data_IF_936658205464
#
_entry.id   IF_936658205464
#
_cell.length_a   1.000
_cell.length_b   1.000
_cell.length_c   1.000
_cell.angle_alpha   90.00
_cell.angle_beta   90.00
_cell.angle_gamma   90.00
#
_symmetry.space_group_name_H-M   'P 1'
#
loop_
_entity.id
_entity.type
_entity.pdbx_description
1 polymer ?
#
# COMPACT_ATOMS: atom_id res chain seq x y z
N UNK A 1 -4.86 -3.59 -35.62
CA UNK A 1 -6.33 -2.88 -34.33
C UNK A 1 -6.44 -4.39 -33.43
N UNK A 2 -5.67 -3.38 -32.25
CA UNK A 2 -5.76 -4.47 -31.27
C UNK A 2 -7.23 -4.47 -30.55
N UNK A 3 -7.56 -5.32 -30.02
CA UNK A 3 -8.87 -5.20 -29.79
C UNK A 3 -9.36 -4.37 -28.29
N UNK A 4 -10.00 -3.67 -28.01
CA UNK A 4 -9.66 -2.90 -26.38
C UNK A 4 -11.09 -4.19 -25.68
N UNK A 5 -10.01 -5.22 -25.05
CA UNK A 5 -11.08 -5.65 -23.79
C UNK A 5 -11.64 -4.85 -23.24
N UNK A 6 -13.10 -5.26 -23.36
CA UNK A 6 -14.10 -4.52 -22.25
C UNK A 6 -13.33 -4.84 -21.10
N UNK A 7 -13.58 -3.60 -19.69
CA UNK A 7 -13.12 -4.02 -18.67
C UNK A 7 -13.63 -5.16 -17.90
N UNK A 8 -13.15 -6.34 -17.19
CA UNK A 8 -13.62 -7.19 -16.80
C UNK A 8 -14.28 -6.58 -15.22
N UNK A 9 -15.66 -6.79 -15.07
CA UNK A 9 -16.10 -5.72 -13.93
C UNK A 9 -15.44 -6.19 -12.51
N UNK A 10 -14.61 -6.74 -12.62
CA UNK A 10 -13.76 -7.57 -11.46
C UNK A 10 -12.36 -6.76 -11.36
N UNK A 11 -11.38 -5.91 -10.31
CA UNK A 11 -10.39 -5.94 -10.73
C UNK A 11 -9.35 -6.61 -11.09
N UNK A 12 -8.60 -6.93 -11.08
CA UNK A 12 -7.23 -8.03 -11.58
C UNK A 12 -6.63 -8.36 -10.12
N UNK A 13 -6.55 -9.80 -9.83
CA UNK A 13 -5.66 -10.40 -8.25
C UNK A 13 -4.62 -10.12 -8.35
N UNK A 14 -3.62 -9.59 -7.34
CA UNK A 14 -2.77 -9.39 -7.37
C UNK A 14 -1.77 -10.41 -7.47
N UNK A 15 -0.87 -10.83 -8.22
CA UNK A 15 -0.17 -12.06 -8.17
C UNK A 15 0.86 -12.11 -7.25
N UNK A 16 1.05 -13.54 -6.54
CA UNK A 16 1.95 -13.79 -5.41
C UNK A 16 2.47 -15.01 -5.65
N UNK A 17 3.92 -14.92 -5.62
CA UNK A 17 4.63 -16.11 -5.66
C UNK A 17 5.89 -15.84 -4.64
N UNK A 18 5.85 -17.27 -3.91
CA UNK A 18 6.60 -17.68 -2.96
C UNK A 18 6.07 -16.76 -1.55
N UNK A 19 4.73 -15.85 -1.51
CA UNK A 19 4.78 -15.18 -0.37
C UNK A 19 5.00 -13.80 -0.69
N UNK A 20 5.28 -13.29 -1.94
CA UNK A 20 5.85 -12.15 -1.99
C UNK A 20 4.68 -11.38 -3.49
N UNK A 21 4.83 -10.65 -3.42
CA UNK A 21 3.90 -10.25 -4.73
C UNK A 21 5.11 -9.88 -5.66
N UNK A 22 4.41 -10.12 -6.86
CA UNK A 22 5.27 -9.88 -8.53
C UNK A 22 4.13 -8.79 -8.78
N UNK A 23 5.06 -7.50 -9.16
CA UNK A 23 4.09 -6.50 -9.73
C UNK A 23 4.07 -6.63 -11.69
N UNK A 24 2.54 -7.01 -11.73
CA UNK A 24 2.23 -7.47 -13.27
C UNK A 24 2.21 -5.75 -14.58
N UNK A 25 1.58 -6.05 -15.44
CA UNK A 25 1.26 -4.91 -16.01
C UNK A 25 -0.16 -4.08 -15.80
N UNK A 26 -1.21 -5.42 -14.56
CA UNK A 26 -2.63 -5.09 -14.84
C UNK A 26 -2.83 -4.70 -13.58
N UNK A 27 -1.57 -4.84 -12.19
CA UNK A 27 -1.28 -4.52 -10.89
C UNK A 27 0.41 -4.22 -10.76
N UNK A 28 1.05 -2.87 -11.47
CA UNK A 28 2.33 -2.41 -11.66
C UNK A 28 2.69 -1.71 -10.32
N UNK A 29 2.16 -1.87 -9.00
CA UNK A 29 2.73 -1.31 -7.77
C UNK A 29 4.08 -1.75 -7.39
N UNK A 30 4.82 -0.40 -7.32
CA UNK A 30 6.39 -0.56 -7.60
C UNK A 30 6.70 0.45 -6.18
N UNK A 31 6.99 -0.38 -5.10
CA UNK A 31 7.77 0.34 -4.15
C UNK A 31 8.56 1.08 -3.86
N UNK A 32 9.46 1.00 -4.82
CA UNK A 32 9.99 2.29 -5.19
C UNK A 32 9.48 3.33 -5.72
N UNK A 33 8.51 3.46 -6.41
CA UNK A 33 7.79 4.30 -6.70
C UNK A 33 6.67 5.00 -5.71
N UNK A 34 6.38 4.37 -4.64
CA UNK A 34 5.78 4.44 -3.57
C UNK A 34 6.57 5.46 -2.50
N UNK A 35 7.98 4.48 -2.19
CA UNK A 35 8.90 5.21 -1.44
C UNK A 35 9.27 7.03 -2.03
N UNK A 36 9.26 6.83 -3.36
CA UNK A 36 9.37 8.44 -4.20
C UNK A 36 8.78 9.40 -3.73
N UNK A 37 7.45 9.31 -4.32
CA UNK A 37 6.05 9.39 -3.68
C UNK A 37 6.07 10.33 -2.64
N UNK A 38 6.63 9.58 -1.36
CA UNK A 38 6.36 9.67 0.07
C UNK A 38 7.27 10.79 0.14
N UNK A 39 8.90 10.62 -0.27
CA UNK A 39 9.63 11.46 -0.53
C UNK A 39 9.45 13.25 -0.86
N UNK A 40 8.77 12.96 -1.55
CA UNK A 40 8.31 13.91 -2.94
C UNK A 40 7.23 14.10 -2.40
N UNK A 41 6.33 14.16 -1.41
CA UNK A 41 5.11 15.04 -0.93
C UNK A 41 5.71 15.21 0.97
N UNK A 42 6.58 14.93 1.42
CA UNK A 42 7.63 15.29 2.60
C UNK A 42 8.08 16.72 1.89
N UNK A 43 8.42 16.98 1.16
CA UNK A 43 9.19 17.73 0.34
C UNK A 43 10.96 17.61 0.03
N UNK A 44 11.30 16.49 0.67
CA UNK A 44 12.31 15.72 0.88
C UNK A 44 13.22 15.83 -0.25
N UNK A 45 12.40 15.64 -1.16
CA UNK A 45 12.68 15.18 -3.30
C UNK A 45 11.79 15.97 -3.96
N UNK A 46 12.36 16.46 -4.88
CA UNK A 46 12.17 16.85 -6.06
C UNK A 46 11.23 16.14 -7.10
N UNK A 47 9.72 16.38 -7.25
CA UNK A 47 9.14 15.70 -8.43
C UNK A 47 9.91 15.77 -9.75
N UNK A 48 11.27 14.96 -10.21
CA UNK A 48 11.76 15.14 -11.23
C UNK A 48 12.37 13.88 -11.06
N UNK A 49 12.36 13.25 -12.20
CA UNK A 49 12.88 12.32 -12.78
C UNK A 49 12.95 11.76 -14.12
N UNK A 50 12.63 10.51 -14.70
CA UNK A 50 12.61 9.32 -15.67
C UNK A 50 11.78 8.43 -15.60
N UNK A 51 10.35 8.68 -15.77
CA UNK A 51 9.29 7.40 -15.04
C UNK A 51 8.89 6.84 -16.64
N UNK A 52 8.54 5.77 -16.33
CA UNK A 52 7.66 4.81 -17.41
C UNK A 52 6.81 6.01 -17.72
N UNK A 53 6.23 5.69 -18.77
CA UNK A 53 5.22 6.50 -19.40
C UNK A 53 3.69 5.75 -18.82
N UNK A 54 3.72 4.51 -18.60
CA UNK A 54 2.54 3.56 -18.54
C UNK A 54 2.27 3.39 -17.03
N UNK A 55 3.11 2.74 -16.47
CA UNK A 55 3.21 2.28 -14.79
C UNK A 55 3.99 3.18 -13.62
N UNK A 56 4.40 4.81 -14.23
CA UNK A 56 5.10 5.66 -13.50
C UNK A 56 6.41 4.63 -12.51
N UNK A 57 6.83 3.85 -12.43
CA UNK A 57 8.09 2.95 -12.19
C UNK A 57 9.26 3.56 -12.64
N UNK A 58 10.48 3.92 -11.77
CA UNK A 58 11.52 5.01 -11.85
C UNK A 58 12.24 3.97 -12.93
N UNK A 59 12.95 4.98 -13.89
CA UNK A 59 13.80 3.82 -15.00
C UNK A 59 15.28 4.73 -14.93
N UNK A 60 15.97 4.00 -15.14
CA UNK A 60 17.27 4.19 -15.01
C UNK A 60 17.48 4.96 -16.32
N UNK A 61 18.89 5.48 -16.50
CA UNK A 61 19.63 6.17 -17.60
C UNK A 61 19.62 5.30 -18.53
N UNK A 62 19.06 5.32 -19.87
CA UNK A 62 19.34 4.45 -21.17
C UNK A 62 18.45 3.15 -20.82
N UNK A 63 17.83 2.98 -20.41
CA UNK A 63 16.44 1.54 -19.97
C UNK A 63 15.30 1.92 -21.11
N UNK A 64 14.96 1.07 -22.05
CA UNK A 64 13.64 1.32 -23.19
C UNK A 64 12.85 0.45 -22.56
N UNK A 65 12.91 -0.70 -22.12
CA UNK A 65 12.11 -1.03 -21.80
C UNK A 65 11.44 -0.99 -20.10
N UNK A 66 10.40 -1.19 -19.34
CA UNK A 66 10.05 -0.61 -17.88
C UNK A 66 10.22 -2.60 -17.02
N UNK A 67 11.05 -2.66 -16.20
CA UNK A 67 11.36 -3.98 -15.60
C UNK A 67 10.15 -4.20 -14.84
N UNK A 68 8.77 -3.23 -14.71
CA UNK A 68 8.15 -3.39 -13.50
C UNK A 68 6.51 -3.85 -14.38
N UNK A 69 6.33 -3.62 -15.71
CA UNK A 69 4.97 -3.68 -16.53
C UNK A 69 5.25 -3.94 -17.98
N UNK A 70 6.74 -4.44 -18.22
CA UNK A 70 7.46 -4.57 -19.40
C UNK A 70 6.88 -3.41 -21.09
N UNK A 71 6.47 -2.04 -20.44
CA UNK A 71 6.50 -1.29 -21.19
C UNK A 71 7.32 -0.61 -22.04
N UNK A 72 7.72 -0.63 -23.20
CA UNK A 72 8.61 -0.08 -24.05
C UNK A 72 8.59 1.60 -23.68
N UNK A 73 9.35 2.16 -24.28
CA UNK A 73 9.28 3.74 -23.88
C UNK A 73 9.08 4.44 -24.95
N UNK A 74 9.35 3.58 -26.40
CA UNK A 74 8.69 3.47 -27.71
C UNK A 74 7.66 3.62 -27.94
N UNK A 75 6.62 2.85 -27.28
CA UNK A 75 5.59 2.92 -27.33
C UNK A 75 4.44 3.84 -26.54
N UNK A 76 5.10 3.95 -24.98
CA UNK A 76 4.60 5.47 -24.23
C UNK A 76 5.75 5.88 -23.97
N UNK A 77 6.07 7.21 -24.79
CA UNK A 77 7.45 8.14 -23.67
C UNK A 77 6.91 7.86 -22.32
N UNK A 78 8.67 7.89 -21.74
CA UNK A 78 8.71 8.19 -20.23
C UNK A 78 7.96 9.44 -19.87
N UNK A 79 7.81 9.70 -18.98
CA UNK A 79 7.12 10.79 -18.25
C UNK A 79 8.45 11.37 -17.10
N UNK A 80 8.72 12.89 -16.87
CA UNK A 80 9.77 13.71 -16.34
C UNK A 80 9.21 14.29 -14.94
N UNK A 81 7.89 13.45 -14.87
CA UNK A 81 7.14 13.97 -13.73
C UNK A 81 6.17 13.26 -13.18
N UNK A 82 6.06 12.71 -11.75
CA UNK A 82 4.77 11.73 -11.42
C UNK A 82 3.27 12.59 -11.65
N UNK A 83 2.50 12.11 -11.89
CA UNK A 83 1.23 12.34 -11.77
C UNK A 83 0.53 12.84 -10.60
N UNK A 84 -0.28 13.70 -10.61
CA UNK A 84 -1.15 13.67 -9.31
C UNK A 84 -2.03 12.34 -9.33
N UNK A 85 -2.71 12.33 -10.12
CA UNK A 85 -3.75 11.18 -9.96
C UNK A 85 -3.06 9.72 -9.69
N UNK A 86 -2.01 9.79 -10.06
CA UNK A 86 -1.29 8.53 -9.76
C UNK A 86 -0.76 8.75 -8.30
N UNK A 87 -0.01 9.72 -7.82
CA UNK A 87 0.37 9.75 -6.78
C UNK A 87 -0.73 9.54 -5.74
N UNK A 88 -1.85 9.83 -5.89
CA UNK A 88 -3.15 9.78 -5.05
C UNK A 88 -3.68 8.35 -5.20
N UNK A 89 -3.70 7.78 -6.21
CA UNK A 89 -3.73 5.87 -5.91
C UNK A 89 -2.81 5.17 -5.48
N UNK A 90 -1.89 5.65 -5.37
CA UNK A 90 -0.35 5.27 -4.22
C UNK A 90 -0.54 5.13 -2.54
N UNK A 91 -1.21 6.56 -2.68
CA UNK A 91 -1.11 7.50 -1.11
C UNK A 91 -2.83 6.86 -0.66
N UNK A 92 -3.79 6.31 -1.30
CA UNK A 92 -4.55 5.61 -0.59
C UNK A 92 -4.37 4.29 -0.01
N UNK A 93 -3.42 3.77 -0.84
CA UNK A 93 -2.97 2.37 -0.29
C UNK A 93 -2.28 3.33 1.03
N UNK A 94 -1.18 3.88 1.00
CA UNK A 94 -0.82 3.98 2.34
C UNK A 94 -1.42 4.21 3.66
N UNK A 95 -2.49 5.35 2.85
CA UNK A 95 -3.35 5.70 4.37
C UNK A 95 -4.08 4.59 5.06
N UNK A 96 -4.45 3.69 4.14
CA UNK A 96 -5.17 2.39 4.73
C UNK A 96 -4.42 1.33 5.87
N UNK A 97 -2.95 1.43 5.25
CA UNK A 97 -1.96 0.16 5.90
C UNK A 97 -1.49 1.32 7.27
N UNK A 98 -1.46 2.22 7.20
CA UNK A 98 -1.33 3.17 8.69
C UNK A 98 -2.45 2.79 9.56
N UNK A 99 -3.94 2.39 9.08
CA UNK A 99 -5.46 2.49 9.74
C UNK A 99 -5.03 1.01 10.78
N UNK A 100 -4.61 -0.20 9.52
CA UNK A 100 -4.18 -1.27 10.50
C UNK A 100 -2.93 -1.69 11.08
N UNK A 101 -2.04 -0.53 11.05
CA UNK A 101 -1.11 -0.71 11.73
C UNK A 101 -1.25 -0.11 13.09
N UNK A 102 -1.98 1.10 13.05
CA UNK A 102 -3.03 1.41 14.53
C UNK A 102 -3.59 0.60 15.50
N UNK A 103 -4.72 -0.35 13.81
CA UNK A 103 -5.51 -1.01 14.92
C UNK A 103 -4.81 -2.07 15.30
N UNK A 104 -4.14 -2.36 15.15
CA UNK A 104 -3.41 -3.41 15.58
C UNK A 104 -2.74 -2.95 17.37
N UNK A 105 -2.27 -2.03 16.59
CA UNK A 105 -1.21 -1.58 18.10
C UNK A 105 -2.58 -1.37 19.10
N UNK A 106 -3.68 -0.62 18.88
CA UNK A 106 -4.84 -0.44 19.92
C UNK A 106 -5.50 -1.77 20.49
N UNK A 107 -5.72 -2.63 19.24
CA UNK A 107 -5.59 -4.07 19.47
C UNK A 107 -5.11 -4.63 20.52
N UNK A 108 -4.21 -4.56 20.50
CA UNK A 108 -2.92 -5.06 21.38
C UNK A 108 -2.68 -4.22 22.99
N UNK A 109 -2.95 -3.33 23.04
CA UNK A 109 -3.21 -2.40 24.05
C UNK A 109 -4.61 -3.07 24.79
N UNK A 110 -5.64 -2.57 24.03
CA UNK A 110 -6.82 -3.37 24.76
C UNK A 110 -6.98 -4.02 25.34
N UNK A 111 -6.39 -5.74 24.75
CA UNK A 111 -6.43 -6.64 24.97
C UNK A 111 -5.36 -6.99 26.16
N UNK A 112 -4.35 -6.19 26.35
CA UNK A 112 -3.23 -6.18 27.74
C UNK A 112 -4.35 -5.82 28.52
N UNK A 113 -4.62 -4.90 28.35
CA UNK A 113 -5.07 -4.32 29.34
C UNK A 113 -6.49 -4.81 30.08
N UNK A 114 -7.20 -5.51 29.41
CA UNK A 114 -8.54 -6.97 29.83
C UNK A 114 -7.97 -7.80 30.38
N UNK A 115 -7.00 -8.60 30.09
CA UNK A 115 -6.60 -9.68 30.47
C UNK A 115 -5.50 -8.93 32.01
N UNK A 116 -4.94 -7.92 31.98
CA UNK A 116 -4.34 -7.12 33.38
C UNK A 116 -5.35 -7.24 34.35
N UNK A 117 -6.36 -6.06 33.63
CA UNK A 117 -7.42 -6.47 34.76
C UNK A 117 -7.91 -7.23 35.47
N UNK A 118 -8.29 -8.39 34.28
CA UNK A 118 -9.00 -9.62 34.92
C UNK A 118 -7.98 -10.16 35.82
N UNK A 119 -6.67 -10.16 35.29
CA UNK A 119 -5.71 -11.20 36.90
C UNK A 119 -5.63 -10.09 38.36
N UNK A 120 -5.99 -8.57 37.80
CA UNK A 120 -5.49 -8.54 39.59
C UNK A 120 -7.12 -8.68 39.89
N UNK A 121 -8.50 -9.04 39.77
CA UNK A 121 -9.50 -8.56 40.19
C UNK A 121 -9.56 -10.32 40.91
N UNK A 122 -8.82 -11.29 40.14
CA UNK A 122 -8.84 -12.75 40.72
C UNK A 122 -7.67 -13.32 41.62
N UNK A 123 -6.68 -12.50 40.96
CA UNK A 123 -5.37 -12.75 42.16
C UNK A 123 -5.10 -11.74 43.21
N UNK A 124 -4.50 -13.15 44.45
CA UNK A 124 -4.41 -12.18 45.75
C UNK A 124 -3.37 -11.26 45.74
N UNK A 125 -3.52 -10.51 47.13
CA UNK A 125 -2.66 -9.38 46.97
C UNK A 125 -1.33 -9.32 46.79
N UNK A 126 0.03 -9.75 46.92
CA UNK A 126 0.84 -10.00 46.74
C UNK A 126 1.25 -10.68 45.12
N UNK A 127 0.23 -11.45 44.56
CA UNK A 127 0.48 -11.71 43.00
C UNK A 127 0.21 -10.45 42.20
N UNK A 128 -0.36 -9.48 42.76
CA UNK A 128 -1.33 -8.62 41.85
C UNK A 128 0.26 -7.82 41.00
N UNK A 129 1.37 -8.02 41.25
CA UNK A 129 2.57 -7.69 40.62
C UNK A 129 2.74 -8.00 39.28
N UNK A 130 2.28 -9.02 38.84
CA UNK A 130 2.21 -10.28 37.59
C UNK A 130 1.41 -10.06 37.23
N UNK A 131 0.47 -9.00 37.70
CA UNK A 131 -0.68 -8.43 36.61
C UNK A 131 0.10 -7.09 35.92
N UNK A 132 0.44 -6.80 36.51
CA UNK A 132 1.50 -5.34 36.01
C UNK A 132 2.82 -5.57 34.98
N UNK A 133 3.60 -6.65 35.72
CA UNK A 133 4.22 -7.56 34.50
C UNK A 133 3.79 -7.98 33.65
N UNK A 134 2.47 -8.75 33.65
CA UNK A 134 1.89 -9.09 32.45
C UNK A 134 1.57 -8.10 31.42
N UNK A 135 1.17 -7.27 32.37
CA UNK A 135 0.58 -5.69 30.91
C UNK A 135 1.76 -5.15 30.62
N UNK A 136 3.18 -5.04 30.94
CA UNK A 136 3.55 -4.29 30.36
C UNK A 136 4.81 -5.44 29.43
N UNK A 137 5.01 -6.86 29.84
CA UNK A 137 5.88 -7.54 29.12
C UNK A 137 4.94 -8.71 27.80
N UNK A 138 3.70 -8.93 28.56
CA UNK A 138 2.37 -9.68 27.56
C UNK A 138 2.10 -8.79 26.40
N UNK A 139 1.84 -7.66 26.91
CA UNK A 139 1.19 -6.90 25.94
C UNK A 139 2.16 -6.20 24.68
N UNK A 140 3.20 -5.98 25.26
CA UNK A 140 4.09 -5.76 23.98
C UNK A 140 4.72 -6.88 23.19
N UNK A 141 4.48 -8.33 24.03
CA UNK A 141 4.74 -9.48 22.95
C UNK A 141 3.51 -9.78 22.33
N UNK A 142 1.71 -9.92 22.69
CA UNK A 142 1.08 -9.49 21.90
C UNK A 142 1.10 -9.01 20.67
N UNK A 143 1.27 -7.40 21.12
CA UNK A 143 1.46 -6.03 19.72
C UNK A 143 2.00 -6.52 18.75
N UNK A 144 3.50 -6.56 19.40
CA UNK A 144 4.71 -7.51 18.68
C UNK A 144 4.42 -8.45 17.53
N UNK A 145 3.70 -9.16 18.02
CA UNK A 145 3.62 -10.80 17.24
C UNK A 145 2.03 -10.72 16.41
N UNK A 146 1.18 -10.27 16.58
CA UNK A 146 -0.07 -9.72 16.15
C UNK A 146 0.18 -8.72 14.69
N UNK A 147 1.20 -7.73 15.64
CA UNK A 147 1.68 -6.80 14.05
C UNK A 147 2.35 -7.72 12.80
N UNK A 148 2.83 -8.37 13.32
CA UNK A 148 4.24 -8.69 12.78
C UNK A 148 3.46 -10.13 11.51
N UNK A 149 2.86 -11.02 12.44
CA UNK A 149 2.39 -12.33 11.66
C UNK A 149 1.37 -12.18 11.12
N UNK A 150 0.21 -11.53 11.33
CA UNK A 150 -1.27 -11.94 11.11
C UNK A 150 -2.00 -10.68 10.75
N UNK A 151 -1.33 -9.21 10.67
CA UNK A 151 -1.80 -8.45 10.16
C UNK A 151 -1.10 -7.52 8.96
N UNK A 152 0.28 -7.86 8.94
CA UNK A 152 0.51 -7.66 7.47
C UNK A 152 0.74 -7.83 6.48
N UNK A 153 0.73 -9.06 6.00
CA UNK A 153 0.29 -9.58 5.52
C UNK A 153 -1.26 -9.74 4.65
N UNK A 154 -1.99 -9.76 5.78
CA UNK A 154 -3.52 -9.30 5.51
C UNK A 154 -3.90 -8.35 4.84
N UNK A 155 -3.18 -6.95 5.46
CA UNK A 155 -3.47 -5.76 5.71
C UNK A 155 -2.25 -5.38 4.03
N UNK A 156 -1.16 -5.94 3.55
CA UNK A 156 -0.35 -6.01 1.76
C UNK A 156 -1.42 -6.40 1.44
N UNK A 157 -1.91 -8.00 1.56
CA UNK A 157 -3.04 -7.93 0.40
C UNK A 157 -3.88 -7.30 -0.31
N UNK A 158 -4.77 -7.07 0.90
CA UNK A 158 -5.90 -6.29 0.88
C UNK A 158 -5.44 -4.92 0.33
N UNK A 159 -4.38 -4.29 0.97
CA UNK A 159 -4.31 -3.13 0.34
C UNK A 159 -3.76 -2.93 -1.49
N UNK A 160 -3.23 -4.11 -1.71
CA UNK A 160 -2.64 -4.65 -3.28
C UNK A 160 -3.89 -4.73 -3.95
N UNK A 161 -5.44 -5.35 -3.60
CA UNK A 161 -6.53 -5.77 -4.22
C UNK A 161 -7.13 -4.08 -4.45
N UNK A 162 -7.12 -3.51 -3.78
CA UNK A 162 -7.80 -1.68 -3.42
C UNK A 162 -6.70 -1.05 -4.67
N UNK A 163 -5.55 -1.28 -4.72
CA UNK A 163 -4.16 -0.65 -5.47
C UNK A 163 -4.97 -1.02 -7.12
N UNK A 164 -5.34 -2.35 -7.40
CA UNK A 164 -5.63 -2.94 -8.07
C UNK A 164 -6.82 -2.02 -8.73
N UNK A 165 -7.97 -1.72 -8.06
CA UNK A 165 -9.24 -1.66 -8.81
C UNK A 165 -8.93 0.28 -8.82
N UNK A 166 -8.20 0.68 -7.91
CA UNK A 166 -8.09 2.39 -8.80
C UNK A 166 -7.28 2.39 -9.70
N UNK A 167 -6.10 1.39 -9.59
CA UNK A 167 -5.41 1.39 -10.83
C UNK A 167 -5.91 1.02 -12.04
N UNK A 168 -7.14 0.46 -12.07
CA UNK A 168 -7.93 -0.03 -13.42
C UNK A 168 -9.27 1.53 -13.38
N UNK A 169 -9.39 1.98 -12.42
CA UNK A 169 -10.24 3.38 -12.73
C UNK A 169 -9.48 4.80 -13.55
N UNK A 170 -8.01 4.69 -13.14
CA UNK A 170 -6.92 5.39 -13.52
C UNK A 170 -6.87 4.83 -14.86
N UNK A 171 -6.39 4.08 -15.46
CA UNK A 171 -6.77 3.52 -16.83
C UNK A 171 -7.41 3.94 -17.48
N UNK A 172 -9.06 3.64 -17.09
CA UNK A 172 -10.09 4.42 -17.66
C UNK A 172 -10.46 5.40 -18.00
N UNK A 173 -10.32 6.40 -17.16
CA UNK A 173 -9.90 7.83 -17.51
C UNK A 173 -8.84 8.46 -18.51
N UNK A 174 -7.80 7.47 -18.41
CA UNK A 174 -6.37 7.83 -19.24
C UNK A 174 -6.80 7.40 -20.72
N UNK A 175 -7.74 6.55 -20.36
CA UNK A 175 -8.63 5.70 -21.60
C UNK A 175 -9.50 6.70 -22.98
N UNK A 176 -9.72 7.67 -21.77
CA UNK A 176 -11.29 8.38 -22.48
C UNK A 176 -10.59 9.65 -22.71
N UNK A 177 -8.86 9.89 -22.12
CA UNK A 177 -8.30 11.47 -22.47
C UNK A 177 -8.00 12.31 -21.42
N UNK A 178 -8.72 11.70 -20.26
CA UNK A 178 -8.65 12.54 -19.24
C UNK A 178 -6.51 12.85 -19.04
N UNK A 179 -6.38 14.20 -18.79
CA UNK A 179 -4.85 14.43 -18.91
C UNK A 179 -4.53 13.96 -17.28
N UNK A 180 -3.43 13.83 -16.72
CA UNK A 180 -2.87 13.07 -15.68
C UNK A 180 -2.70 14.02 -14.72
N UNK A 181 -3.15 15.30 -15.14
CA UNK A 181 -3.01 16.48 -14.50
C UNK A 181 -4.31 17.26 -13.94
N UNK A 182 -5.87 16.34 -14.65
CA UNK A 182 -6.83 16.32 -14.05
C UNK A 182 -7.35 16.22 -12.91
N UNK A 183 -7.69 16.90 -11.51
CA UNK A 183 -7.86 16.50 -10.48
C UNK A 183 -9.19 15.39 -10.83
N UNK A 184 -8.95 13.98 -10.19
CA UNK A 184 -9.73 12.82 -9.97
C UNK A 184 -10.84 13.08 -9.22
N UNK A 185 -12.27 12.91 -9.22
CA UNK A 185 -13.44 12.74 -8.91
C UNK A 185 -12.72 12.10 -7.39
N UNK A 186 -13.06 12.39 -6.05
CA UNK A 186 -13.36 12.51 -4.77
C UNK A 186 -13.49 11.13 -4.51
N UNK A 187 -12.28 10.37 -4.81
CA UNK A 187 -12.78 8.85 -4.04
C UNK A 187 -12.68 8.28 -2.35
N UNK A 188 -13.34 9.48 -1.45
CA UNK A 188 -13.05 9.30 -0.49
C UNK A 188 -14.83 9.10 -0.07
N UNK A 189 -16.02 8.95 -1.25
CA UNK A 189 -17.16 8.60 -1.38
C UNK A 189 -18.07 7.17 -1.12
#
# INVERSE_FOLDING_TARGET
MAQAQSPSMTPPEPTIVDGKFVPTRDVPFSEALDAMIAEVRAGNAPNLGRFCGYCYTPLEAGRRVCPTCDTSADDVPARDKISRTVAQVYTAKRKREGRYVHGAAWAGILLGTAVSTGLIVILPDWTKIFAIIFLIVGSYYIASYLGNVAIQDYAYRRGLRQFSAAWQDFLALRAQGATDEEEPPDLDS
#
